data_IF_913581594332
#
_entry.id   IF_913581594332
#
_cell.length_a   1.000
_cell.length_b   1.000
_cell.length_c   1.000
_cell.angle_alpha   90.00
_cell.angle_beta   90.00
_cell.angle_gamma   90.00
#
_symmetry.space_group_name_H-M   'P 1'
#
loop_
_entity.id
_entity.type
_entity.pdbx_description
1 polymer ?
#
# COMPACT_ATOMS: atom_id res chain seq x y z
N UNK A 1 -1.96 -19.82 22.85
CA UNK A 1 -3.16 -19.17 21.71
C UNK A 1 -3.37 -20.38 20.76
N UNK A 2 -4.60 -20.32 20.35
CA UNK A 2 -5.29 -21.43 19.23
C UNK A 2 -4.22 -21.20 18.17
N UNK A 3 -4.17 -22.81 16.99
CA UNK A 3 -3.17 -22.85 16.22
C UNK A 3 -3.77 -21.57 15.02
N UNK A 4 -4.62 -20.69 14.96
CA UNK A 4 -5.49 -20.03 14.45
C UNK A 4 -5.46 -18.64 14.88
N UNK A 5 -4.58 -18.40 15.91
CA UNK A 5 -4.72 -16.37 16.54
C UNK A 5 -3.73 -16.23 15.59
N UNK A 6 -3.91 -14.69 15.53
CA UNK A 6 -2.59 -13.27 14.56
C UNK A 6 -1.94 -13.73 15.47
N UNK A 7 -0.53 -13.50 14.95
CA UNK A 7 0.94 -13.24 15.70
C UNK A 7 1.27 -12.09 15.25
N UNK A 8 0.87 -11.94 13.42
CA UNK A 8 1.90 -11.12 13.06
C UNK A 8 0.81 -10.41 11.89
N UNK A 9 1.53 -9.17 11.53
CA UNK A 9 0.36 -8.30 11.11
C UNK A 9 1.62 -7.85 9.59
N UNK A 10 1.31 -7.84 8.30
CA UNK A 10 2.04 -7.32 6.84
C UNK A 10 1.20 -6.13 6.86
N UNK A 11 1.91 -5.04 6.83
CA UNK A 11 1.45 -3.58 6.65
C UNK A 11 1.95 -3.72 5.02
N UNK A 12 0.99 -3.11 4.19
CA UNK A 12 0.78 -1.78 3.06
C UNK A 12 1.66 -0.62 3.58
N UNK A 13 2.22 0.17 2.63
CA UNK A 13 2.86 1.39 2.94
C UNK A 13 1.89 2.64 2.17
N UNK A 14 2.24 2.82 1.38
CA UNK A 14 0.92 3.59 0.82
C UNK A 14 -0.48 3.37 0.83
N UNK A 15 -1.01 4.64 0.81
CA UNK A 15 -2.44 5.04 1.41
C UNK A 15 -3.07 3.82 2.61
N UNK A 16 -2.38 3.30 3.46
CA UNK A 16 -2.55 2.94 4.91
C UNK A 16 -1.45 3.39 5.74
N UNK A 17 -0.32 2.62 5.66
CA UNK A 17 0.64 3.48 6.91
C UNK A 17 0.65 5.21 6.35
N UNK A 18 1.32 5.11 5.42
CA UNK A 18 1.18 6.32 4.39
C UNK A 18 -0.02 7.41 4.30
N UNK A 19 -0.43 8.55 4.39
CA UNK A 19 -1.68 9.12 3.60
C UNK A 19 -0.58 9.92 2.71
N UNK A 20 -0.46 9.77 1.45
CA UNK A 20 0.25 9.97 0.12
C UNK A 20 -0.62 10.28 -0.94
N UNK A 21 -2.59 10.26 -0.64
CA UNK A 21 -3.24 10.06 -1.80
C UNK A 21 -3.60 11.57 -2.48
N UNK A 22 -3.47 13.08 -1.92
CA UNK A 22 -3.23 13.76 -2.47
C UNK A 22 -1.90 14.11 -2.95
N UNK A 23 -0.57 13.84 -2.57
CA UNK A 23 0.42 13.96 -3.43
C UNK A 23 0.48 12.96 -4.54
N UNK A 24 -0.24 11.76 -4.48
CA UNK A 24 -0.40 10.89 -5.71
C UNK A 24 -0.55 11.43 -7.05
N UNK A 25 -2.39 11.92 -6.49
CA UNK A 25 -2.93 12.88 -7.44
C UNK A 25 -2.61 14.11 -7.91
N UNK A 26 -2.33 14.81 -7.54
CA UNK A 26 -1.47 16.18 -7.76
C UNK A 26 -0.22 15.77 -8.55
N UNK A 27 0.54 14.17 -8.48
CA UNK A 27 1.51 13.86 -9.33
C UNK A 27 0.99 13.42 -10.72
N UNK A 28 0.15 12.98 -10.95
CA UNK A 28 -0.27 12.56 -12.14
C UNK A 28 -1.57 13.51 -12.79
N UNK A 29 -1.71 14.68 -12.38
CA UNK A 29 -2.84 15.86 -12.70
C UNK A 29 -1.39 16.34 -13.09
N UNK A 30 -0.53 17.02 -12.79
CA UNK A 30 0.66 17.04 -13.41
C UNK A 30 0.98 16.55 -14.91
N UNK A 31 1.24 15.05 -14.72
CA UNK A 31 1.12 14.44 -16.06
C UNK A 31 0.16 14.57 -17.25
N UNK A 32 -1.04 14.17 -16.68
CA UNK A 32 -2.32 14.61 -17.29
C UNK A 32 -1.99 16.22 -18.29
N UNK A 33 -2.28 17.15 -17.13
CA UNK A 33 -2.01 18.30 -17.85
C UNK A 33 -1.08 18.74 -19.06
N UNK A 34 -0.08 18.10 -18.83
CA UNK A 34 1.25 18.38 -19.44
C UNK A 34 0.74 17.43 -20.97
N UNK A 35 -0.19 16.89 -21.19
CA UNK A 35 -1.02 15.81 -21.90
C UNK A 35 -2.01 16.76 -22.33
N UNK A 36 -2.28 17.43 -21.89
CA UNK A 36 -4.07 18.34 -22.27
C UNK A 36 -5.34 17.36 -22.00
N UNK A 37 -5.20 16.41 -21.17
CA UNK A 37 -6.00 15.55 -20.75
C UNK A 37 -6.74 15.95 -19.37
N UNK A 38 -7.90 15.97 -19.31
CA UNK A 38 -8.36 15.95 -18.05
C UNK A 38 -8.40 15.36 -16.90
N UNK A 39 -7.70 16.50 -15.71
CA UNK A 39 -7.64 16.42 -14.19
C UNK A 39 -8.61 15.50 -13.32
N UNK A 40 -7.85 14.50 -12.98
CA UNK A 40 -8.29 13.77 -11.91
C UNK A 40 -8.98 14.61 -11.18
N UNK A 41 -10.24 14.02 -9.90
CA UNK A 41 -10.61 14.58 -8.65
C UNK A 41 -10.07 13.11 -7.65
N UNK A 42 -10.08 13.64 -6.57
CA UNK A 42 -9.96 12.48 -5.59
C UNK A 42 -11.15 11.64 -5.49
N UNK A 43 -12.10 12.13 -5.85
CA UNK A 43 -13.41 10.62 -6.27
C UNK A 43 -13.33 9.99 -7.33
N UNK A 44 -12.82 10.28 -8.38
CA UNK A 44 -12.67 9.56 -9.64
C UNK A 44 -11.23 8.80 -9.54
N UNK A 45 -9.85 9.85 -8.73
CA UNK A 45 -8.71 8.63 -8.86
C UNK A 45 -8.98 7.43 -8.31
N UNK A 46 -9.94 7.79 -6.89
CA UNK A 46 -10.78 6.58 -6.45
C UNK A 46 -11.26 5.15 -6.60
N UNK A 47 -12.29 5.48 -8.15
CA UNK A 47 -12.95 4.87 -8.35
C UNK A 47 -12.08 4.45 -9.94
N UNK A 48 -10.86 5.04 -9.96
CA UNK A 48 -10.42 3.97 -11.23
C UNK A 48 -8.54 3.42 -10.82
N UNK A 49 -8.13 4.13 -9.39
CA UNK A 49 -7.09 3.59 -9.71
C UNK A 49 -7.17 1.61 -9.44
N UNK A 50 -5.95 1.20 -9.65
CA UNK A 50 -5.98 0.20 -10.45
C UNK A 50 -4.61 -0.78 -10.74
N UNK A 51 -4.56 -1.91 -10.31
CA UNK A 51 -3.40 -2.65 -10.49
C UNK A 51 -3.29 -3.81 -11.70
N UNK A 52 -2.33 -3.84 -12.67
CA UNK A 52 -1.11 -2.60 -12.78
C UNK A 52 -1.69 -1.71 -12.64
N UNK A 53 -0.73 -0.70 -12.53
CA UNK A 53 -0.39 0.64 -12.66
C UNK A 53 -1.01 1.61 -14.38
N UNK A 54 -0.63 0.94 -15.06
CA UNK A 54 -0.74 1.01 -16.55
C UNK A 54 -2.14 1.19 -17.01
N UNK A 55 -3.10 -0.16 -16.27
CA UNK A 55 -4.49 -0.02 -16.51
C UNK A 55 -4.97 1.18 -15.84
N UNK A 56 -4.74 1.89 -14.32
CA UNK A 56 -5.14 2.43 -14.29
C UNK A 56 -4.82 4.27 -14.73
N UNK A 57 -3.68 4.30 -15.35
CA UNK A 57 -2.81 5.06 -16.24
C UNK A 57 -3.66 5.14 -17.97
N UNK A 58 -4.51 4.16 -18.27
CA UNK A 58 -5.65 3.98 -19.69
C UNK A 58 -6.45 4.33 -19.06
N UNK A 59 -7.14 4.59 -17.98
CA UNK A 59 -8.45 4.57 -17.17
C UNK A 59 -8.66 6.10 -17.06
N UNK A 60 -7.01 6.96 -16.80
CA UNK A 60 -7.15 7.89 -16.60
C UNK A 60 -7.22 9.15 -17.86
N UNK A 61 -6.88 8.37 -19.40
CA UNK A 61 -6.55 8.86 -20.38
C UNK A 61 -5.38 9.02 -21.30
N UNK A 62 -4.61 8.19 -20.81
CA UNK A 62 -3.28 8.07 -21.13
C UNK A 62 -3.58 7.57 -22.31
N UNK A 63 -3.16 7.19 -24.07
CA UNK A 63 -2.98 6.39 -24.84
C UNK A 63 -1.21 5.92 -25.36
N UNK A 64 -1.25 4.80 -24.25
CA UNK A 64 0.10 3.89 -24.92
C UNK A 64 0.09 3.08 -26.26
N UNK A 65 -0.69 3.47 -27.05
CA UNK A 65 -0.22 3.27 -28.75
C UNK A 65 0.78 4.33 -28.99
N UNK A 66 0.35 5.31 -28.36
CA UNK A 66 1.39 6.32 -28.80
C UNK A 66 2.84 7.26 -27.72
N UNK A 67 2.22 6.79 -27.10
CA UNK A 67 3.41 7.02 -25.62
C UNK A 67 3.69 5.70 -25.10
N UNK A 68 4.80 5.28 -24.94
CA UNK A 68 5.29 3.79 -24.09
C UNK A 68 5.11 4.47 -22.81
N UNK A 69 4.43 3.54 -22.08
CA UNK A 69 4.12 3.10 -20.38
C UNK A 69 5.00 3.94 -19.71
N UNK A 70 6.23 3.39 -20.02
CA UNK A 70 7.42 3.72 -19.01
C UNK A 70 8.29 5.38 -19.06
N UNK A 71 7.83 5.83 -19.90
CA UNK A 71 8.00 7.66 -19.90
C UNK A 71 6.95 7.83 -18.82
N UNK A 72 5.60 8.14 -18.99
CA UNK A 72 5.27 8.41 -17.97
C UNK A 72 4.92 7.91 -16.28
N UNK A 73 5.15 6.58 -16.23
CA UNK A 73 5.45 5.93 -15.26
C UNK A 73 7.01 6.54 -14.54
N UNK A 74 7.92 7.03 -15.31
CA UNK A 74 8.97 7.72 -15.13
C UNK A 74 9.12 9.00 -14.50
N UNK A 75 8.14 9.51 -15.39
CA UNK A 75 7.80 10.69 -15.03
C UNK A 75 6.79 11.02 -13.36
N UNK A 76 5.80 10.07 -12.94
CA UNK A 76 5.31 9.91 -12.11
C UNK A 76 6.43 9.84 -10.87
N UNK A 77 7.15 8.80 -10.92
CA UNK A 77 7.94 7.99 -10.41
C UNK A 77 9.10 9.61 -9.30
N UNK A 78 9.44 9.62 -10.26
CA UNK A 78 10.23 11.21 -10.25
C UNK A 78 9.87 12.48 -9.99
N UNK A 79 8.37 12.55 -10.23
CA UNK A 79 7.75 13.48 -9.31
C UNK A 79 7.33 13.38 -8.20
N UNK A 80 6.89 12.11 -7.59
CA UNK A 80 6.64 11.70 -6.40
C UNK A 80 7.59 11.83 -5.28
N UNK A 81 8.49 11.11 -5.52
CA UNK A 81 10.04 11.64 -4.97
C UNK A 81 10.52 12.49 -4.69
N UNK A 82 10.33 13.41 -5.67
CA UNK A 82 11.08 15.08 -5.26
C UNK A 82 9.69 15.68 -4.01
N UNK A 83 8.39 15.09 -3.75
CA UNK A 83 7.44 15.70 -3.18
C UNK A 83 7.31 14.85 -1.64
N UNK A 84 8.22 13.52 -1.44
CA UNK A 84 8.54 12.96 -0.08
C UNK A 84 7.88 13.40 0.89
N UNK A 85 8.54 14.99 0.91
CA UNK A 85 8.53 15.78 2.16
C UNK A 85 6.86 16.24 1.96
N UNK A 86 6.16 15.93 1.43
CA UNK A 86 4.22 16.73 1.77
C UNK A 86 3.56 15.59 2.25
N UNK A 87 4.24 14.38 2.04
CA UNK A 87 3.40 13.66 3.05
C UNK A 87 3.94 12.94 4.21
N UNK A 88 2.88 12.49 5.16
CA UNK A 88 2.39 12.13 6.20
C UNK A 88 2.10 10.50 6.70
N UNK A 89 2.54 10.47 7.79
CA UNK A 89 1.65 9.20 7.97
C UNK A 89 -0.10 9.35 8.64
N UNK A 90 -0.68 8.25 8.52
CA UNK A 90 -2.04 8.47 9.34
C UNK A 90 -2.27 8.70 10.87
N UNK A 91 -2.77 9.67 11.36
CA UNK A 91 -2.68 10.22 12.30
C UNK A 91 -2.56 9.08 13.85
N UNK A 92 -3.16 8.46 13.50
CA UNK A 92 -3.44 6.98 13.98
C UNK A 92 -2.28 5.88 14.30
N UNK A 93 -1.66 5.95 13.20
CA UNK A 93 -0.55 4.76 13.25
C UNK A 93 0.56 4.68 13.81
N UNK A 94 1.11 5.78 14.22
CA UNK A 94 2.05 5.58 15.75
C UNK A 94 1.82 4.59 16.92
N UNK A 95 0.49 5.78 17.32
CA UNK A 95 -0.20 4.77 18.63
C UNK A 95 -0.85 3.30 18.30
N UNK A 96 -0.93 2.91 17.19
CA UNK A 96 -1.17 1.70 17.00
C UNK A 96 -0.18 0.79 16.60
N UNK A 97 0.93 0.89 16.26
CA UNK A 97 1.92 0.22 15.97
C UNK A 97 2.39 -0.38 17.23
N UNK A 98 2.53 0.87 18.13
CA UNK A 98 3.08 0.67 20.02
C UNK A 98 2.19 -0.09 20.23
N UNK A 99 0.69 0.24 20.18
CA UNK A 99 -0.09 -1.25 21.07
C UNK A 99 0.52 -2.10 20.87
N UNK A 100 0.35 -2.59 19.35
CA UNK A 100 0.50 -3.84 19.08
C UNK A 100 1.94 -4.49 18.61
N UNK A 101 2.90 -3.63 19.20
CA UNK A 101 4.16 -3.87 19.49
C UNK A 101 4.39 -4.36 21.06
N UNK A 102 3.40 -4.01 21.95
CA UNK A 102 2.97 -4.14 23.29
C UNK A 102 2.52 -4.90 23.36
N UNK A 103 1.78 -5.51 22.56
CA UNK A 103 0.59 -6.94 22.84
C UNK A 103 1.69 -8.03 22.25
N UNK A 104 2.44 -7.96 21.80
CA UNK A 104 4.03 -8.73 21.08
C UNK A 104 3.58 -9.53 19.62
N UNK A 105 2.73 -8.71 19.49
CA UNK A 105 2.36 -8.67 17.58
C UNK A 105 3.97 -8.52 16.37
N UNK A 106 4.29 -9.11 15.82
CA UNK A 106 4.95 -9.24 14.80
C UNK A 106 4.41 -8.12 14.06
N UNK A 107 5.39 -7.37 13.52
CA UNK A 107 5.14 -6.61 12.36
C UNK A 107 6.24 -6.09 11.50
N UNK A 108 5.51 -5.96 10.27
CA UNK A 108 6.44 -6.33 8.71
C UNK A 108 5.84 -5.47 7.66
N UNK A 109 6.56 -4.70 7.21
CA UNK A 109 5.66 -3.84 6.12
C UNK A 109 5.75 -4.77 4.51
N UNK A 110 5.30 -4.55 3.99
CA UNK A 110 5.36 -5.36 2.44
C UNK A 110 4.73 -4.11 1.25
N UNK A 111 5.50 -3.44 0.47
CA UNK A 111 4.88 -2.43 -0.25
C UNK A 111 5.39 -2.77 -1.72
N UNK A 112 4.97 -2.23 -2.58
CA UNK A 112 5.11 -1.63 -3.68
C UNK A 112 6.59 -0.53 -4.10
N UNK A 113 6.59 -0.17 -3.03
CA UNK A 113 7.15 1.00 -2.81
C UNK A 113 9.38 0.84 -3.17
N UNK A 114 9.86 0.99 -3.89
CA UNK A 114 10.87 1.04 -4.17
C UNK A 114 12.36 0.99 -2.64
N UNK A 115 12.31 0.09 -2.37
CA UNK A 115 12.77 -0.61 -0.90
C UNK A 115 14.34 0.56 -0.30
N UNK A 116 15.04 1.27 -0.58
CA UNK A 116 15.44 2.03 -0.04
C UNK A 116 14.90 3.30 -0.15
N UNK A 117 14.26 3.72 -0.68
CA UNK A 117 13.06 4.96 -0.20
C UNK A 117 12.01 4.46 0.65
N UNK A 118 11.95 3.31 0.53
CA UNK A 118 10.72 2.76 1.34
C UNK A 118 11.54 3.01 3.23
N UNK A 119 12.74 2.16 3.05
CA UNK A 119 13.51 1.99 4.56
C UNK A 119 13.88 3.90 4.97
N UNK A 120 13.79 4.54 4.12
CA UNK A 120 13.78 5.63 4.66
C UNK A 120 13.67 6.67 5.11
N UNK A 121 12.01 6.48 4.12
CA UNK A 121 10.80 6.99 4.60
C UNK A 121 10.64 6.31 6.00
N UNK A 122 10.44 4.95 6.62
CA UNK A 122 10.29 4.61 7.65
C UNK A 122 11.14 4.94 8.61
N UNK A 123 12.43 5.32 8.21
CA UNK A 123 13.33 5.93 9.63
C UNK A 123 13.26 7.35 9.79
N UNK A 124 12.78 8.15 8.43
CA UNK A 124 12.71 9.42 8.78
C UNK A 124 11.27 9.97 9.52
N UNK A 125 10.33 8.92 9.51
CA UNK A 125 9.02 9.36 10.39
C UNK A 125 9.44 8.59 11.67
N UNK A 126 10.33 7.93 12.13
CA UNK A 126 10.97 7.75 13.20
C UNK A 126 9.81 6.30 13.81
N UNK A 127 9.39 5.63 12.95
CA UNK A 127 8.67 4.40 13.30
C UNK A 127 9.33 2.71 12.82
N UNK A 128 10.92 3.02 12.63
CA UNK A 128 11.35 1.98 12.15
C UNK A 128 11.50 0.58 13.54
N UNK A 129 11.69 1.09 14.62
CA UNK A 129 11.45 0.64 15.49
C UNK A 129 10.58 -0.57 15.85
N UNK A 130 8.83 -0.35 15.21
CA UNK A 130 8.00 -1.08 15.11
C UNK A 130 8.21 -2.34 14.44
N UNK A 131 9.11 -2.46 13.19
CA UNK A 131 9.01 -3.61 12.10
C UNK A 131 10.44 -4.78 12.43
N UNK A 132 10.03 -5.52 12.70
CA UNK A 132 11.06 -6.71 12.35
C UNK A 132 11.47 -6.89 11.03
N UNK A 133 10.81 -6.80 9.81
CA UNK A 133 10.90 -6.34 8.46
C UNK A 133 10.34 -5.31 8.04
N UNK A 134 11.39 -4.99 6.98
CA UNK A 134 10.58 -4.12 5.66
C UNK A 134 10.72 -4.48 4.54
N UNK A 135 10.19 -4.97 3.59
CA UNK A 135 10.09 -5.43 2.35
C UNK A 135 9.81 -4.10 1.33
N UNK A 136 10.45 -3.59 0.01
CA UNK A 136 10.42 -3.24 -1.05
C UNK A 136 10.65 -3.85 -2.32
N UNK A 137 9.98 -2.98 -3.46
CA UNK A 137 10.21 -3.68 -4.48
C UNK A 137 11.89 -3.43 -5.19
N UNK A 138 12.17 -4.06 -6.04
CA UNK A 138 13.57 -4.05 -6.80
C UNK A 138 13.47 -3.98 -7.99
N UNK A 139 13.64 -3.01 -8.97
CA UNK A 139 13.27 -2.47 -10.22
C UNK A 139 12.46 -2.52 -11.09
N UNK A 140 11.75 -4.41 -10.83
CA UNK A 140 10.72 -4.47 -11.35
C UNK A 140 9.16 -4.72 -10.96
N UNK A 141 8.18 -4.41 -12.04
CA UNK A 141 7.08 -3.47 -11.86
C UNK A 141 5.54 -4.48 -11.15
N UNK A 142 5.80 -4.23 -9.88
CA UNK A 142 3.61 -4.68 -9.38
C UNK A 142 4.17 -6.36 -8.95
N UNK A 143 4.28 -7.20 -10.19
CA UNK A 143 4.20 -8.57 -9.93
C UNK A 143 5.20 -8.89 -8.87
N UNK A 144 5.71 -8.58 -8.22
CA UNK A 144 7.17 -8.63 -7.22
C UNK A 144 6.39 -8.82 -5.65
N UNK A 145 5.04 -8.04 -5.38
CA UNK A 145 4.53 -8.03 -3.95
C UNK A 145 4.02 -9.56 -3.89
N UNK A 146 3.54 -10.33 -4.20
CA UNK A 146 3.43 -11.97 -4.10
C UNK A 146 4.37 -12.92 -4.06
N UNK A 147 5.38 -12.27 -5.09
CA UNK A 147 6.49 -13.38 -4.95
C UNK A 147 7.49 -12.68 -3.53
N UNK A 148 7.77 -11.35 -3.40
CA UNK A 148 8.33 -11.05 -1.90
C UNK A 148 7.33 -11.66 -0.68
N UNK A 149 6.23 -11.12 -0.68
CA UNK A 149 5.47 -12.07 0.11
C UNK A 149 5.58 -13.71 0.29
N UNK A 150 5.62 -14.49 -0.55
CA UNK A 150 5.81 -15.82 -0.53
C UNK A 150 7.43 -16.21 -0.12
N UNK A 151 8.44 -15.01 -0.66
CA UNK A 151 9.70 -15.49 -0.24
C UNK A 151 10.00 -15.33 1.46
N UNK A 152 9.47 -13.82 1.84
CA UNK A 152 9.51 -13.43 3.43
C UNK A 152 8.75 -14.62 4.14
N UNK A 153 7.73 -15.15 3.95
CA UNK A 153 6.98 -16.20 4.53
C UNK A 153 8.10 -17.46 4.76
N UNK A 154 8.84 -17.91 3.74
CA UNK A 154 9.87 -19.06 4.31
C UNK A 154 11.36 -18.15 4.42
N UNK A 155 11.98 -16.94 4.45
CA UNK A 155 12.75 -16.48 5.33
C UNK A 155 12.25 -16.41 7.11
N UNK A 156 11.39 -15.84 7.10
CA UNK A 156 10.79 -15.65 8.22
C UNK A 156 10.62 -16.71 8.73
N UNK A 157 10.06 -17.84 8.60
CA UNK A 157 9.86 -18.95 8.47
C UNK A 157 8.44 -18.69 9.43
N UNK A 158 7.48 -17.97 9.22
CA UNK A 158 6.11 -17.58 9.70
C UNK A 158 5.10 -18.13 9.13
N UNK A 159 3.73 -18.94 9.67
CA UNK A 159 2.49 -19.48 9.33
C UNK A 159 1.39 -18.57 8.43
N UNK A 160 1.63 -18.20 7.26
CA UNK A 160 0.45 -17.83 6.94
C UNK A 160 -0.75 -17.48 7.40
N UNK A 161 -1.30 -18.46 7.58
CA UNK A 161 -2.85 -18.19 8.64
C UNK A 161 -2.86 -17.89 9.76
N UNK A 162 -1.71 -17.75 10.49
CA UNK A 162 -1.13 -16.56 11.46
C UNK A 162 -1.29 -15.02 11.64
N UNK A 163 -1.13 -14.87 9.84
CA UNK A 163 -0.68 -13.85 9.05
C UNK A 163 -1.69 -13.12 8.63
N UNK A 164 -1.99 -11.43 9.10
CA UNK A 164 -2.99 -10.54 8.87
C UNK A 164 -2.15 -9.42 8.21
N UNK A 165 -2.79 -9.35 7.10
CA UNK A 165 -2.55 -8.07 6.33
C UNK A 165 -3.67 -6.81 6.53
N UNK A 166 -3.12 -5.84 6.19
CA UNK A 166 -3.61 -4.60 6.55
C UNK A 166 -3.19 -3.65 4.92
N UNK A 167 -4.11 -3.38 4.20
CA UNK A 167 -3.82 -2.65 2.78
C UNK A 167 -5.00 -1.91 2.69
N UNK A 168 -4.80 -1.02 1.33
CA UNK A 168 -6.32 -0.06 1.19
C UNK A 168 -6.51 -0.37 -0.26
N UNK A 169 -6.28 -1.39 -0.71
CA UNK A 169 -5.76 -2.03 -2.19
C UNK A 169 -6.33 -3.14 -2.54
N UNK A 170 -7.11 -3.52 -3.77
CA UNK A 170 -7.52 -4.84 -4.35
C UNK A 170 -6.06 -5.58 -4.77
N UNK A 171 -5.12 -5.06 -4.64
CA UNK A 171 -4.14 -5.57 -5.23
C UNK A 171 -3.34 -6.60 -3.46
N UNK A 172 -3.70 -5.61 -2.68
CA UNK A 172 -3.60 -6.35 -1.27
C UNK A 172 -4.14 -7.62 -1.03
N UNK A 173 -5.44 -7.19 -0.97
CA UNK A 173 -6.75 -8.34 -0.80
C UNK A 173 -6.11 -10.11 -2.07
N UNK A 174 -5.51 -9.67 -3.46
CA UNK A 174 -4.96 -10.68 -4.33
C UNK A 174 -3.63 -10.94 -3.43
N UNK A 175 -2.30 -10.63 -2.69
CA UNK A 175 -1.38 -10.41 -2.32
C UNK A 175 -1.69 -11.33 -0.96
N UNK A 176 -3.31 -11.31 -0.02
CA UNK A 176 -3.40 -11.69 1.06
C UNK A 176 -3.93 -13.31 0.32
N UNK A 177 -4.50 -13.25 -0.63
CA UNK A 177 -5.48 -14.98 -0.99
C UNK A 177 -3.82 -15.55 -1.78
N UNK A 178 -3.36 -15.51 -2.45
CA UNK A 178 -2.21 -15.79 -2.98
C UNK A 178 -0.54 -16.57 -1.99
N UNK A 179 -0.79 -15.59 -0.82
CA UNK A 179 -0.04 -15.59 0.17
C UNK A 179 -0.41 -16.58 1.37
N UNK A 180 -2.11 -16.64 1.42
CA UNK A 180 -2.43 -17.61 2.87
C UNK A 180 -2.42 -16.87 3.51
N UNK A 181 -2.63 -14.99 3.76
CA UNK A 181 -2.98 -14.30 4.40
C UNK A 181 -4.56 -14.16 5.29
N UNK A 182 -4.63 -13.95 6.01
CA UNK A 182 -6.00 -12.72 6.65
C UNK A 182 -5.93 -11.48 6.10
N UNK A 183 -7.00 -10.55 5.69
CA UNK A 183 -6.83 -9.69 4.85
C UNK A 183 -8.11 -8.43 5.82
N UNK A 184 -7.86 -7.31 5.98
CA UNK A 184 -8.94 -6.58 6.33
C UNK A 184 -8.35 -5.24 5.83
N UNK A 185 -9.02 -4.82 4.79
CA UNK A 185 -9.05 -3.46 4.09
C UNK A 185 -9.46 -2.07 4.36
N UNK A 186 -8.55 -0.72 4.93
CA UNK A 186 -8.51 0.17 5.04
C UNK A 186 -9.02 1.23 4.21
N UNK A 187 -9.98 1.52 4.80
CA UNK A 187 -11.10 2.79 3.16
C UNK A 187 -10.63 4.03 2.64
N UNK A 188 -9.49 4.43 3.75
CA UNK A 188 -9.23 6.02 3.53
C UNK A 188 -8.27 6.18 2.41
N UNK A 189 -7.42 5.33 2.14
CA UNK A 189 -6.25 5.05 0.86
C UNK A 189 -6.57 5.27 -0.81
N UNK A 190 -6.24 5.06 -1.53
CA UNK A 190 -6.24 4.75 -2.62
C UNK A 190 -7.97 4.31 -3.90
N UNK A 191 -8.04 3.69 -3.11
CA UNK A 191 -9.59 3.08 -3.31
C UNK A 191 -10.99 3.20 -3.11
N UNK A 192 -11.72 3.21 -4.16
CA UNK A 192 -13.28 3.76 -2.33
C UNK A 192 -13.68 2.90 -1.97
N UNK A 193 -14.23 3.07 -0.43
CA UNK A 193 -14.96 2.25 0.42
C UNK A 193 -15.96 1.06 -0.59
N UNK A 194 -16.81 1.60 -1.56
CA UNK A 194 -17.40 1.06 -2.60
C UNK A 194 -16.80 0.29 -3.31
N UNK A 195 -15.53 -0.05 -3.58
CA UNK A 195 -15.15 -0.74 -4.54
C UNK A 195 -14.70 -1.76 -3.23
N UNK A 196 -13.97 -1.36 -2.69
CA UNK A 196 -13.48 -2.53 -1.04
C UNK A 196 -14.85 -3.13 -0.78
N UNK A 197 -15.84 -2.46 -0.36
CA UNK A 197 -16.71 -3.46 -0.22
C UNK A 197 -17.47 -4.85 -0.81
N UNK A 198 -16.99 -4.84 -2.18
CA UNK A 198 -17.15 -5.78 -3.30
C UNK A 198 -16.17 -7.06 -2.70
N UNK A 199 -15.29 -6.91 -2.15
CA UNK A 199 -14.38 -8.22 -2.01
C UNK A 199 -15.34 -9.17 -0.40
N UNK A 200 -16.26 -8.44 -0.28
CA UNK A 200 -16.23 -8.75 1.24
C UNK A 200 -15.69 -9.39 2.48
N UNK A 201 -14.27 -8.63 2.44
CA UNK A 201 -13.29 -8.39 3.26
C UNK A 201 -13.85 -7.64 4.35
N UNK A 202 -13.59 -7.84 5.25
CA UNK A 202 -13.04 -6.88 6.78
C UNK A 202 -12.94 -5.64 6.26
N UNK A 203 -13.30 -4.37 6.17
CA UNK A 203 -13.27 -2.94 6.23
C UNK A 203 -12.73 -2.08 7.70
N UNK A 204 -12.23 -1.54 7.56
CA UNK A 204 -11.67 -0.90 9.04
C UNK A 204 -11.68 1.14 7.85
N UNK A 205 -12.23 2.07 8.81
CA UNK A 205 -12.39 3.55 8.27
C UNK A 205 -10.96 4.23 9.03
N UNK A 206 -10.20 3.41 9.83
CA UNK A 206 -9.23 3.64 11.13
C UNK A 206 -8.23 2.60 11.16
N UNK A 207 -6.91 2.96 11.47
CA UNK A 207 -5.89 1.96 11.70
C UNK A 207 -6.09 1.65 13.25
N UNK A 208 -6.74 2.93 14.13
CA UNK A 208 -6.77 2.42 15.27
C UNK A 208 -7.93 1.17 15.97
N UNK A 209 -8.70 1.20 15.18
CA UNK A 209 -9.95 0.13 15.08
C UNK A 209 -9.01 -1.83 15.15
N UNK A 210 -8.17 -1.83 14.91
CA UNK A 210 -7.24 -3.34 14.61
C UNK A 210 -7.30 -3.18 16.36
N UNK A 211 -7.43 -2.32 17.32
CA UNK A 211 -7.29 -2.52 18.96
C UNK A 211 -7.55 -2.95 19.30
N UNK A 212 -9.50 -2.99 18.39
CA UNK A 212 -10.52 -4.15 19.36
C UNK A 212 -10.88 -5.02 18.67
N UNK A 213 -9.75 -5.57 17.48
CA UNK A 213 -9.93 -6.69 16.56
C UNK A 213 -8.55 -7.49 17.14
N UNK A 214 -7.81 -7.15 17.60
CA UNK A 214 -6.66 -7.97 18.04
C UNK A 214 -6.04 -7.62 19.00
#
# INVERSE_FOLDING_TARGET
MSEDSITTIIWDWNGTLLDDINTSIDSINILLRDRSLPELTIEKYREIFDFPVRKYYEKSGFDFKNEPFEGPAMQFINLYKSRQNEVNLFPDVKPTLSYLQEKGYRQIILSAMEDSLLKKMVKDFGINEYFDSIYGIKDDFAKEKVSIGKKMIEELCIEPKQCLMIGDTLHDAEVSEECGFRCILFSQGHISKQRLEKTALPIIDKIEELKRIL
#
